data_IF_442961401336
#
_entry.id   IF_442961401336
#
_cell.length_a   1.000
_cell.length_b   1.000
_cell.length_c   1.000
_cell.angle_alpha   90.00
_cell.angle_beta   90.00
_cell.angle_gamma   90.00
#
_symmetry.space_group_name_H-M   'P 1'
#
loop_
_entity.id
_entity.type
_entity.pdbx_description
1 polymer ?
#
# COMPACT_ATOMS: atom_id res chain seq x y z
N UNK A 1 -26.56 13.06 -17.69
CA UNK A 1 -25.91 11.64 -17.22
C UNK A 1 -24.35 12.00 -17.06
N UNK A 2 -23.18 12.08 -16.03
CA UNK A 2 -21.93 12.28 -17.03
C UNK A 2 -21.55 10.82 -16.41
N UNK A 3 -20.62 10.47 -17.72
CA UNK A 3 -20.10 9.12 -17.60
C UNK A 3 -18.97 9.14 -17.26
N UNK A 4 -17.87 8.77 -16.54
CA UNK A 4 -16.65 8.89 -15.77
C UNK A 4 -15.86 7.58 -16.13
N UNK A 5 -14.66 7.64 -16.38
CA UNK A 5 -13.83 6.44 -16.86
C UNK A 5 -13.27 6.17 -15.34
N UNK A 6 -14.09 4.48 -15.19
CA UNK A 6 -13.16 3.49 -14.29
C UNK A 6 -12.80 2.76 -14.30
N UNK A 7 -11.47 2.24 -13.54
CA UNK A 7 -10.35 1.43 -13.62
C UNK A 7 -10.50 0.70 -12.04
N UNK A 8 -10.33 -0.83 -11.97
CA UNK A 8 -9.96 -1.11 -10.96
C UNK A 8 -9.04 -2.05 -11.26
N UNK A 9 -7.43 -1.42 -10.31
CA UNK A 9 -6.12 -2.33 -10.33
C UNK A 9 -5.74 -2.93 -9.43
N UNK A 10 -5.10 -3.94 -9.44
CA UNK A 10 -4.39 -4.39 -8.15
C UNK A 10 -2.87 -4.50 -8.41
N UNK A 11 -2.76 -3.52 -7.68
CA UNK A 11 -1.33 -3.00 -7.39
C UNK A 11 -0.65 -3.79 -6.61
N UNK A 12 0.78 -4.23 -7.19
CA UNK A 12 1.43 -5.49 -6.74
C UNK A 12 1.06 -6.67 -6.29
N UNK A 13 0.36 -6.76 -7.46
CA UNK A 13 -0.12 -8.71 -7.65
C UNK A 13 0.80 -9.55 -8.18
N UNK A 14 0.90 -10.52 -7.22
CA UNK A 14 2.14 -11.46 -7.49
C UNK A 14 1.64 -12.21 -8.90
N UNK A 15 2.26 -12.63 -10.32
CA UNK A 15 1.82 -13.08 -10.93
C UNK A 15 1.22 -14.71 -10.99
N UNK A 16 2.32 -15.29 -9.79
CA UNK A 16 1.67 -16.73 -9.83
C UNK A 16 0.57 -16.63 -8.62
N UNK A 17 -0.12 -15.94 -8.36
CA UNK A 17 -1.31 -15.93 -7.63
C UNK A 17 -2.73 -15.25 -8.48
N UNK A 18 -3.61 -15.99 -9.07
CA UNK A 18 -4.84 -15.06 -9.40
C UNK A 18 -5.46 -13.81 -8.17
N UNK A 19 -6.05 -12.98 -8.66
CA UNK A 19 -6.64 -12.04 -7.83
C UNK A 19 -6.72 -11.35 -6.55
N UNK A 20 -4.53 -11.88 -6.59
CA UNK A 20 -3.70 -10.83 -6.01
C UNK A 20 -3.74 -9.64 -6.13
N UNK A 21 -2.59 -8.93 -4.68
CA UNK A 21 -2.36 -7.54 -4.63
C UNK A 21 -3.46 -6.60 -4.45
N UNK A 22 -3.53 -5.32 -4.08
CA UNK A 22 -3.99 -4.41 -3.46
C UNK A 22 -5.12 -3.90 -4.52
N UNK A 23 -6.29 -3.92 -4.29
CA UNK A 23 -7.05 -3.49 -5.43
C UNK A 23 -7.39 -1.97 -5.01
N UNK A 24 -7.39 -1.02 -5.83
CA UNK A 24 -7.61 0.43 -6.43
C UNK A 24 -8.65 0.89 -7.21
N UNK A 25 -9.54 1.63 -7.06
CA UNK A 25 -10.27 2.45 -7.95
C UNK A 25 -9.68 3.63 -8.54
N UNK A 26 -9.20 3.80 -9.77
CA UNK A 26 -9.05 5.03 -10.70
C UNK A 26 -10.14 5.34 -10.99
N UNK A 27 -10.13 6.96 -10.83
CA UNK A 27 -11.11 7.98 -11.59
C UNK A 27 -10.08 8.47 -12.29
N UNK A 28 -10.76 8.55 -13.72
CA UNK A 28 -10.06 9.63 -15.12
C UNK A 28 -10.80 10.97 -15.09
N UNK A 29 -10.64 11.99 -14.47
CA UNK A 29 -11.45 13.23 -14.96
C UNK A 29 -10.77 14.61 -15.66
N UNK A 30 -11.61 15.24 -16.21
CA UNK A 30 -10.72 16.76 -16.67
C UNK A 30 -10.88 17.65 -15.58
N UNK A 31 -12.01 17.72 -14.72
CA UNK A 31 -11.52 18.87 -13.17
C UNK A 31 -12.32 17.58 -11.93
N UNK A 32 -11.65 18.36 -10.82
CA UNK A 32 -11.87 17.55 -9.79
C UNK A 32 -13.89 18.10 -9.42
N UNK A 33 -14.47 17.01 -9.16
CA UNK A 33 -16.01 17.77 -8.65
C UNK A 33 -15.90 18.00 -7.09
N UNK A 34 -16.83 18.54 -6.33
CA UNK A 34 -16.85 18.79 -5.02
C UNK A 34 -16.43 17.90 -3.75
N UNK A 35 -15.66 17.72 -3.09
CA UNK A 35 -15.42 16.77 -2.21
C UNK A 35 -16.14 15.46 -2.50
N UNK A 36 -17.61 16.26 -1.87
CA UNK A 36 -19.03 15.27 -1.42
C UNK A 36 -19.25 14.00 -2.39
N UNK A 37 -18.84 14.34 -3.57
CA UNK A 37 -18.76 13.48 -5.45
C UNK A 37 -17.75 13.01 -4.39
N UNK A 38 -16.63 12.89 -4.88
CA UNK A 38 -15.41 11.98 -4.64
C UNK A 38 -15.76 10.91 -3.82
N UNK A 39 -15.84 11.85 -2.71
CA UNK A 39 -15.79 10.96 -1.23
C UNK A 39 -17.24 9.52 -1.42
N UNK A 40 -18.64 10.41 -2.49
CA UNK A 40 -19.55 9.68 -2.55
C UNK A 40 -18.89 8.01 -3.43
N UNK A 41 -18.43 8.56 -4.81
CA UNK A 41 -17.62 7.77 -5.31
C UNK A 41 -16.86 6.16 -4.72
N UNK A 42 -15.77 7.00 -3.92
CA UNK A 42 -15.01 5.64 -2.88
C UNK A 42 -16.21 5.38 -1.77
N UNK A 43 -16.92 5.95 -1.25
CA UNK A 43 -17.64 4.92 -0.48
C UNK A 43 -18.08 4.07 -0.88
N UNK A 44 -19.16 4.18 -2.28
CA UNK A 44 -19.76 3.54 -3.21
C UNK A 44 -19.06 2.02 -4.08
N UNK A 45 -17.62 2.42 -4.27
CA UNK A 45 -16.41 1.49 -4.60
C UNK A 45 -16.16 0.33 -3.30
N UNK A 46 -16.50 1.13 -2.28
CA UNK A 46 -16.16 0.61 -1.04
C UNK A 46 -14.69 -0.59 -0.99
N UNK A 47 -13.63 0.11 -1.83
CA UNK A 47 -12.15 -0.45 -1.96
C UNK A 47 -11.44 0.37 -0.80
N UNK A 48 -10.10 -0.19 -0.91
CA UNK A 48 -9.10 0.71 0.46
C UNK A 48 -9.32 2.26 0.07
N UNK A 49 -8.57 2.17 -1.08
CA UNK A 49 -8.94 3.88 -1.91
C UNK A 49 -9.20 3.51 -3.10
N UNK A 50 -9.65 4.51 -3.53
CA UNK A 50 -10.16 5.57 -4.63
C UNK A 50 -9.26 6.77 -4.88
N UNK A 51 -8.43 6.25 -6.23
CA UNK A 51 -7.18 7.43 -6.67
C UNK A 51 -8.54 8.74 -7.92
N UNK A 52 -8.34 9.94 -7.63
CA UNK A 52 -9.09 10.55 -8.64
C UNK A 52 -7.74 11.46 -9.33
N UNK A 53 -7.82 11.38 -11.15
CA UNK A 53 -6.37 12.38 -11.60
C UNK A 53 -7.05 12.91 -12.49
N UNK A 54 -6.59 14.30 -12.09
CA UNK A 54 -6.78 15.13 -13.08
C UNK A 54 -5.76 15.88 -14.12
N UNK A 55 -5.43 15.99 -15.19
CA UNK A 55 -4.65 16.49 -16.05
C UNK A 55 -4.00 17.84 -15.30
N UNK A 56 -2.96 18.20 -15.67
CA UNK A 56 -2.14 19.33 -15.15
C UNK A 56 -1.30 20.00 -16.30
N UNK A 57 -0.95 19.24 -17.58
CA UNK A 57 0.21 19.36 -18.38
C UNK A 57 0.40 18.01 -18.77
N UNK A 58 1.31 18.25 -19.56
CA UNK A 58 1.76 17.05 -20.35
C UNK A 58 2.46 16.29 -19.32
N UNK A 59 2.01 14.97 -19.36
CA UNK A 59 2.36 13.82 -18.42
C UNK A 59 2.48 14.37 -16.81
N UNK A 60 1.58 15.22 -16.72
CA UNK A 60 1.71 15.84 -15.24
C UNK A 60 -0.39 15.44 -15.09
N UNK A 61 0.12 15.34 -13.54
CA UNK A 61 -1.44 15.13 -12.63
C UNK A 61 -1.23 15.50 -11.80
N UNK A 62 -2.40 16.04 -11.27
CA UNK A 62 -3.31 16.42 -10.08
C UNK A 62 -3.62 15.05 -9.32
N UNK A 63 -3.30 14.50 -8.40
CA UNK A 63 -3.62 12.88 -7.47
C UNK A 63 -3.89 13.47 -6.26
N UNK A 64 -5.54 13.11 -5.88
CA UNK A 64 -5.98 12.81 -4.70
C UNK A 64 -6.78 11.35 -4.69
N UNK A 65 -6.85 11.00 -3.13
CA UNK A 65 -6.74 9.45 -2.89
C UNK A 65 -8.40 9.62 -1.69
N UNK A 66 -9.30 8.58 -1.58
CA UNK A 66 -10.38 9.02 -0.57
C UNK A 66 -10.31 7.35 -0.47
N UNK A 67 -10.32 7.18 1.11
CA UNK A 67 -10.96 5.96 1.61
C UNK A 67 -12.58 5.99 1.30
N UNK A 68 -13.10 5.65 1.89
CA UNK A 68 -15.13 5.15 1.85
C UNK A 68 -15.33 5.94 2.80
N UNK A 69 -14.50 6.32 3.70
CA UNK A 69 -14.97 7.61 4.89
C UNK A 69 -14.16 9.16 4.46
N UNK A 70 -12.76 8.82 4.66
CA UNK A 70 -12.40 9.98 4.31
C UNK A 70 -11.08 10.02 3.39
N UNK A 71 -10.74 11.61 2.97
CA UNK A 71 -9.59 11.97 2.12
C UNK A 71 -8.32 11.76 2.82
N UNK A 72 -7.48 10.94 1.91
CA UNK A 72 -5.95 10.48 2.68
C UNK A 72 -4.89 11.30 1.95
N UNK A 73 -4.05 11.96 3.14
CA UNK A 73 -2.81 12.68 2.48
C UNK A 73 -1.82 11.74 1.30
N UNK A 74 -1.47 10.14 1.31
CA UNK A 74 -0.66 10.20 1.09
C UNK A 74 -1.36 8.20 0.96
N UNK A 75 -0.84 7.96 -0.39
CA UNK A 75 -1.36 6.27 -0.74
C UNK A 75 -0.17 5.58 -1.26
N UNK A 76 0.17 4.37 -1.12
CA UNK A 76 1.26 4.03 -2.57
C UNK A 76 0.42 3.56 -3.35
N UNK A 77 -0.30 2.48 -2.93
CA UNK A 77 -0.83 0.92 -3.90
C UNK A 77 -1.57 1.78 -5.02
N UNK A 78 -2.26 2.70 -4.49
CA UNK A 78 -3.22 3.73 -5.12
C UNK A 78 -2.57 4.81 -6.50
N UNK A 79 -1.59 5.29 -6.16
CA UNK A 79 -0.69 6.15 -6.75
C UNK A 79 -0.09 5.19 -7.95
N UNK A 80 0.25 4.18 -7.30
CA UNK A 80 0.78 2.38 -8.20
C UNK A 80 -0.20 2.81 -9.41
N UNK A 81 -1.75 2.47 -9.07
CA UNK A 81 -2.30 1.94 -9.51
C UNK A 81 -2.99 3.09 -10.60
N UNK A 82 -2.67 4.84 -10.25
CA UNK A 82 -3.29 5.17 -11.28
C UNK A 82 -2.00 5.45 -12.15
N UNK A 83 -0.89 5.66 -12.04
CA UNK A 83 0.52 5.68 -12.89
C UNK A 83 0.05 4.59 -13.73
N UNK A 84 0.10 3.10 -13.30
CA UNK A 84 -0.72 2.02 -14.59
C UNK A 84 -1.33 2.43 -15.45
N UNK A 85 -2.57 2.81 -15.29
CA UNK A 85 -3.90 3.24 -15.75
C UNK A 85 -3.17 4.59 -16.66
N UNK A 86 -2.50 5.32 -16.11
CA UNK A 86 -2.26 6.46 -17.35
C UNK A 86 -1.23 5.88 -18.16
N UNK A 87 -0.28 5.39 -17.73
CA UNK A 87 0.41 5.10 -18.84
C UNK A 87 0.28 4.05 -19.71
N UNK A 88 -0.62 2.69 -19.23
CA UNK A 88 -1.28 1.94 -20.36
C UNK A 88 -2.53 2.07 -21.00
N UNK A 89 -3.06 3.77 -21.12
CA UNK A 89 -4.47 4.09 -21.53
C UNK A 89 -3.61 5.25 -22.61
N UNK A 90 -2.44 5.24 -22.48
CA UNK A 90 -1.40 6.09 -23.51
C UNK A 90 -1.87 7.67 -23.13
N UNK A 91 -2.51 7.56 -21.88
CA UNK A 91 -2.84 9.13 -21.40
C UNK A 91 -1.35 9.80 -21.12
N UNK A 92 -0.65 9.24 -20.77
CA UNK A 92 1.32 9.68 -20.31
C UNK A 92 1.63 9.44 -21.91
N UNK A 93 2.28 10.22 -22.59
CA UNK A 93 3.02 9.67 -23.85
C UNK A 93 4.48 9.43 -23.84
N UNK A 94 5.29 9.54 -22.26
CA UNK A 94 6.40 9.65 -21.88
C UNK A 94 6.16 7.56 -21.03
N UNK A 95 7.36 7.35 -20.35
CA UNK A 95 7.54 6.23 -19.70
C UNK A 95 7.41 6.77 -18.29
N UNK A 96 6.59 7.86 -17.62
CA UNK A 96 6.42 8.45 -16.59
C UNK A 96 5.45 9.17 -16.49
N UNK A 97 4.64 8.81 -15.43
CA UNK A 97 3.08 9.54 -14.81
C UNK A 97 3.63 10.16 -13.70
N UNK A 98 3.59 11.83 -13.55
CA UNK A 98 4.06 12.85 -12.44
C UNK A 98 3.01 13.23 -11.76
N UNK A 99 3.16 13.03 -10.72
CA UNK A 99 1.95 13.57 -9.46
C UNK A 99 2.48 14.63 -8.93
N UNK A 100 1.46 15.60 -8.60
CA UNK A 100 1.47 16.90 -7.82
C UNK A 100 0.29 16.23 -6.77
N UNK A 101 0.40 16.03 -5.43
CA UNK A 101 -0.43 15.76 -4.43
C UNK A 101 -0.04 16.49 -3.15
N UNK A 102 -1.00 16.62 -2.30
CA UNK A 102 -0.60 16.88 -0.81
C UNK A 102 0.55 16.44 -0.10
N UNK A 103 1.00 15.80 -0.13
CA UNK A 103 2.17 14.91 0.10
C UNK A 103 3.35 15.58 -0.50
N UNK A 104 3.64 16.12 -1.35
CA UNK A 104 4.48 16.25 -2.37
C UNK A 104 4.29 15.49 -3.62
N UNK A 105 5.84 15.87 -4.70
CA UNK A 105 5.65 15.22 -5.75
C UNK A 105 5.49 13.75 -5.70
N UNK A 106 5.14 12.51 -6.32
CA UNK A 106 5.38 11.54 -6.42
C UNK A 106 5.55 10.84 -8.44
N UNK A 107 5.98 10.16 -8.63
CA UNK A 107 5.90 9.52 -9.47
C UNK A 107 6.01 8.08 -10.18
N UNK A 108 5.06 7.42 -10.95
CA UNK A 108 5.25 5.70 -11.58
C UNK A 108 5.97 5.85 -13.12
N UNK A 109 6.88 5.08 -12.72
CA UNK A 109 7.29 5.02 -14.31
C UNK A 109 7.16 3.42 -15.13
N UNK A 110 7.10 2.85 -16.03
CA UNK A 110 7.24 1.87 -16.66
C UNK A 110 8.88 0.97 -16.36
N UNK A 111 8.47 0.16 -15.83
CA UNK A 111 9.82 -0.73 -15.73
C UNK A 111 9.65 -2.51 -16.62
N UNK A 112 11.06 -3.08 -16.61
CA UNK A 112 11.01 -4.55 -17.41
C UNK A 112 10.00 -5.77 -16.42
N UNK A 113 9.53 -5.14 -14.84
CA UNK A 113 8.77 -6.17 -14.27
C UNK A 113 7.63 -5.14 -13.84
N UNK A 114 6.91 -4.78 -14.72
CA UNK A 114 6.00 -3.76 -14.78
C UNK A 114 6.01 -2.60 -14.67
N UNK A 115 5.83 -1.91 -13.27
CA UNK A 115 6.09 -0.69 -13.03
C UNK A 115 6.75 -0.17 -12.06
N UNK A 116 7.65 1.21 -11.54
CA UNK A 116 8.23 1.44 -10.60
C UNK A 116 7.46 2.48 -9.97
N UNK A 117 7.75 2.84 -8.00
CA UNK A 117 7.75 4.28 -7.84
C UNK A 117 8.55 4.29 -6.85
N UNK A 118 8.77 5.59 -6.61
CA UNK A 118 9.70 5.44 -4.98
C UNK A 118 8.94 6.14 -4.05
N UNK A 119 9.41 5.58 -2.64
CA UNK A 119 8.69 6.41 -1.47
C UNK A 119 9.98 6.97 -0.28
N UNK A 120 9.73 8.04 0.29
CA UNK A 120 10.45 8.11 1.56
C UNK A 120 11.06 7.23 2.32
N UNK A 121 11.81 6.72 2.82
CA UNK A 121 12.37 5.86 3.84
C UNK A 121 11.63 6.15 4.97
N UNK A 122 11.35 5.36 5.90
CA UNK A 122 10.48 5.20 6.99
C UNK A 122 11.50 4.45 8.43
N UNK A 123 11.56 5.33 9.24
CA UNK A 123 12.67 5.59 10.85
C UNK A 123 12.25 4.08 11.25
N UNK A 124 13.00 3.03 12.28
CA UNK A 124 12.41 2.50 12.87
C UNK A 124 13.38 2.72 14.25
N UNK A 125 13.26 2.71 15.70
CA UNK A 125 13.43 2.89 16.43
C UNK A 125 13.23 1.52 17.44
N UNK A 126 14.56 1.31 18.03
CA UNK A 126 14.43 0.49 19.18
C UNK A 126 12.60 -0.20 20.55
N UNK A 127 12.20 -0.56 19.60
CA UNK A 127 10.55 -0.87 20.88
C UNK A 127 10.84 -1.97 21.98
N UNK A 128 9.51 -1.79 22.35
CA UNK A 128 9.52 -3.32 23.35
C UNK A 128 8.12 -3.65 23.33
N UNK A 129 8.02 -5.01 23.17
CA UNK A 129 6.69 -5.87 23.07
C UNK A 129 6.04 -5.53 24.30
N UNK A 130 4.86 -4.80 24.07
CA UNK A 130 3.90 -5.34 24.52
C UNK A 130 2.88 -6.51 25.17
N UNK A 131 2.62 -6.33 26.45
CA UNK A 131 1.83 -8.04 26.92
C UNK A 131 0.30 -7.79 25.81
N UNK A 132 0.03 -6.93 25.73
CA UNK A 132 -1.85 -6.34 25.13
C UNK A 132 -1.48 -6.65 23.61
N UNK A 133 -0.48 -5.93 23.04
CA UNK A 133 -0.45 -6.27 21.31
C UNK A 133 0.33 -7.65 21.18
N UNK A 134 1.29 -8.51 22.17
CA UNK A 134 1.49 -9.78 22.29
C UNK A 134 0.25 -10.71 22.48
N UNK A 135 -0.30 -10.76 22.99
CA UNK A 135 -1.96 -11.58 23.30
C UNK A 135 -2.69 -10.78 21.96
N UNK A 136 -3.26 -9.86 21.63
CA UNK A 136 -4.25 -9.50 20.95
C UNK A 136 -3.29 -10.12 19.39
N UNK A 137 -2.28 -10.43 18.96
CA UNK A 137 -1.71 -11.13 17.80
C UNK A 137 -1.43 -12.42 17.80
N UNK A 138 -1.95 -13.14 19.12
CA UNK A 138 -1.62 -14.68 19.67
C UNK A 138 -0.34 -15.18 19.86
N UNK A 139 0.56 -14.05 19.88
CA UNK A 139 2.10 -14.59 19.91
C UNK A 139 2.15 -14.67 21.37
N UNK A 140 1.44 -15.45 22.12
CA UNK A 140 1.85 -15.80 23.57
C UNK A 140 2.49 -17.11 23.33
N UNK A 141 3.83 -16.97 23.89
CA UNK A 141 5.11 -18.42 23.90
C UNK A 141 5.61 -18.13 22.76
N UNK A 142 5.67 -17.60 21.64
CA UNK A 142 6.49 -17.15 20.54
C UNK A 142 7.45 -17.00 21.10
N UNK A 143 9.16 -17.05 20.17
CA UNK A 143 9.95 -16.10 20.05
C UNK A 143 9.91 -15.02 19.61
N UNK A 144 10.45 -13.55 19.82
CA UNK A 144 10.31 -12.62 19.06
C UNK A 144 11.68 -12.37 18.62
N UNK A 145 12.30 -11.87 17.44
CA UNK A 145 13.69 -11.27 16.66
C UNK A 145 13.80 -9.98 17.30
N UNK A 146 12.72 -9.19 17.35
CA UNK A 146 12.88 -8.12 17.51
C UNK A 146 11.46 -7.11 17.54
N UNK A 147 11.49 -6.08 18.05
CA UNK A 147 10.20 -4.91 18.10
C UNK A 147 10.85 -3.96 18.05
N UNK A 148 10.08 -3.15 17.14
CA UNK A 148 10.52 -1.73 17.00
C UNK A 148 9.52 -0.82 16.57
N UNK A 149 9.50 0.28 17.25
CA UNK A 149 8.42 1.59 16.79
C UNK A 149 8.67 2.09 15.60
N UNK A 150 7.67 2.41 14.67
CA UNK A 150 8.08 2.91 13.17
C UNK A 150 7.42 4.36 13.88
N UNK A 151 8.45 5.40 13.01
CA UNK A 151 7.91 6.54 13.06
C UNK A 151 6.54 7.38 12.42
N UNK A 152 5.84 8.90 13.30
CA UNK A 152 4.50 8.38 13.08
C UNK A 152 4.11 8.82 11.59
N UNK A 153 3.42 8.29 11.12
CA UNK A 153 3.01 7.94 9.99
C UNK A 153 1.05 8.71 9.76
N UNK A 154 0.53 9.69 9.49
CA UNK A 154 -0.26 10.63 9.11
C UNK A 154 -0.81 10.13 10.88
N UNK A 155 -0.06 10.36 11.89
CA UNK A 155 -0.24 10.61 13.49
C UNK A 155 -0.74 8.89 13.98
N UNK A 156 -1.29 8.05 13.21
CA UNK A 156 -1.28 6.51 14.08
C UNK A 156 0.31 5.79 14.23
N UNK A 157 0.21 5.10 15.24
CA UNK A 157 1.16 4.47 16.36
C UNK A 157 1.38 2.89 15.39
N UNK A 158 2.74 3.21 14.65
CA UNK A 158 2.83 1.77 14.39
C UNK A 158 4.02 1.31 14.99
N UNK A 159 3.58 -0.33 14.68
CA UNK A 159 4.94 -1.32 15.42
C UNK A 159 5.31 -2.50 14.54
N UNK A 160 6.20 -2.86 14.29
CA UNK A 160 7.19 -3.65 13.24
C UNK A 160 7.42 -4.52 14.68
N UNK A 161 6.99 -5.80 14.08
CA UNK A 161 7.24 -7.26 15.08
C UNK A 161 8.13 -8.38 14.28
N UNK A 162 9.29 -8.33 14.37
CA UNK A 162 9.95 -9.35 13.82
C UNK A 162 10.16 -10.62 14.47
N UNK A 163 8.97 -11.93 13.62
CA UNK A 163 9.11 -13.16 13.87
C UNK A 163 10.72 -14.53 13.29
N UNK A 164 10.64 -15.24 13.74
CA UNK A 164 11.41 -16.35 13.01
C UNK A 164 11.32 -17.02 12.50
N UNK A 165 10.50 -17.03 11.83
CA UNK A 165 10.03 -17.74 10.38
C UNK A 165 8.53 -17.51 9.83
N UNK A 166 8.16 -17.77 8.52
CA UNK A 166 7.05 -17.22 7.62
C UNK A 166 5.86 -18.43 8.06
N UNK A 167 6.02 -19.45 8.55
CA UNK A 167 5.15 -19.94 9.06
C UNK A 167 4.49 -19.56 10.15
N UNK A 168 5.22 -19.06 11.22
CA UNK A 168 4.62 -18.17 12.23
C UNK A 168 3.96 -16.79 11.70
N UNK A 169 4.41 -16.39 10.62
CA UNK A 169 3.21 -14.75 10.11
C UNK A 169 2.42 -15.42 9.45
N UNK A 170 2.35 -16.44 9.11
CA UNK A 170 1.13 -17.00 8.13
C UNK A 170 0.10 -17.73 9.50
N UNK A 171 0.22 -17.95 10.32
CA UNK A 171 -0.61 -18.80 11.15
C UNK A 171 -1.09 -17.43 12.20
N UNK A 172 -0.67 -16.40 12.48
CA UNK A 172 -0.91 -15.26 13.19
C UNK A 172 -2.50 -14.73 12.49
N UNK A 173 -3.17 -15.22 14.09
CA UNK A 173 -4.84 -14.81 14.03
C UNK A 173 -5.18 -13.83 14.80
N UNK A 174 -5.42 -12.43 14.25
CA UNK A 174 -5.36 -11.56 15.77
C UNK A 174 -6.52 -11.23 16.04
N UNK A 175 -6.37 -11.05 17.81
CA UNK A 175 -7.97 -10.29 17.95
C UNK A 175 -7.67 -8.66 17.60
N UNK A 176 -8.72 -8.49 16.34
CA UNK A 176 -8.18 -7.17 15.32
C UNK A 176 -9.37 -6.33 16.45
N UNK A 177 -9.97 -6.79 17.73
CA UNK A 177 -11.15 -6.29 18.17
C UNK A 177 -10.32 -5.22 19.41
N UNK A 178 -9.28 -6.04 19.97
CA UNK A 178 -8.52 -6.03 21.04
C UNK A 178 -7.53 -4.71 20.63
N UNK A 179 -6.41 -5.05 18.88
CA UNK A 179 -5.72 -4.31 18.51
C UNK A 179 -6.26 -2.95 17.87
N UNK A 180 -7.57 -2.87 18.00
CA UNK A 180 -8.56 -1.78 17.63
C UNK A 180 -8.06 -0.48 19.14
N UNK A 181 -8.84 -1.75 20.42
CA UNK A 181 -8.84 -0.98 21.20
C UNK A 181 -7.09 -0.34 22.19
N UNK A 182 -6.44 -0.87 21.74
CA UNK A 182 -4.68 -0.30 22.25
C UNK A 182 -4.58 0.73 21.33
N UNK A 183 -5.30 0.76 20.23
CA UNK A 183 -4.67 1.82 19.42
C UNK A 183 -3.36 1.78 18.31
N UNK A 184 -2.98 0.44 18.22
CA UNK A 184 -1.64 0.49 17.54
C UNK A 184 -2.04 0.01 16.02
N UNK A 185 -1.64 0.20 14.67
CA UNK A 185 -1.13 -0.63 13.97
C UNK A 185 -0.10 -1.69 13.50
N UNK A 186 -0.12 -2.34 13.28
CA UNK A 186 1.36 -3.65 13.59
C UNK A 186 1.57 -4.10 11.94
N UNK A 187 2.74 -4.06 11.70
CA UNK A 187 3.52 -5.02 11.06
C UNK A 187 3.91 -6.02 11.47
N UNK A 188 3.79 -7.46 11.20
CA UNK A 188 4.97 -8.40 11.19
C UNK A 188 5.65 -9.48 10.32
N UNK A 189 6.41 -9.63 9.90
CA UNK A 189 7.65 -9.83 9.16
C UNK A 189 8.27 -11.55 9.82
N UNK A 190 8.84 -12.11 9.25
CA UNK A 190 9.91 -12.64 9.03
C UNK A 190 10.75 -13.24 7.72
N UNK A 191 11.92 -13.66 7.97
CA UNK A 191 12.63 -14.56 6.60
C UNK A 191 11.64 -15.33 5.65
N UNK A 192 11.50 -14.99 4.31
CA UNK A 192 10.84 -15.93 3.48
C UNK A 192 11.10 -17.16 2.77
N UNK A 193 10.78 -18.04 2.70
CA UNK A 193 10.85 -19.75 2.49
C UNK A 193 11.09 -19.34 0.88
N UNK A 194 10.26 -18.30 0.01
CA UNK A 194 10.66 -18.24 -1.41
C UNK A 194 10.98 -16.64 -2.11
N UNK A 195 11.33 -16.20 -0.41
CA UNK A 195 11.32 -14.44 -1.06
C UNK A 195 12.31 -14.25 0.07
N UNK A 196 13.10 -13.10 -0.44
CA UNK A 196 13.77 -12.60 0.88
C UNK A 196 12.97 -11.93 2.43
N UNK A 197 12.00 -11.89 2.59
CA UNK A 197 10.90 -11.64 3.30
C UNK A 197 9.86 -11.67 2.88
N UNK A 198 8.85 -11.85 4.11
CA UNK A 198 7.39 -12.01 4.42
C UNK A 198 6.91 -10.75 5.27
N UNK A 199 5.43 -10.22 5.08
CA UNK A 199 4.80 -9.60 5.99
C UNK A 199 3.27 -9.91 5.66
N UNK A 200 2.99 -9.26 7.06
CA UNK A 200 1.52 -8.67 7.18
C UNK A 200 1.23 -7.65 7.63
N UNK A 201 0.26 -6.85 7.58
CA UNK A 201 -0.22 -5.82 8.34
C UNK A 201 -1.42 -5.45 8.53
N UNK A 202 -1.49 -5.25 9.96
CA UNK A 202 -2.94 -5.28 10.58
C UNK A 202 -2.97 -3.78 10.92
N UNK A 203 -3.76 -3.13 10.63
CA UNK A 203 -4.46 -1.76 10.83
C UNK A 203 -5.61 -1.32 11.07
N UNK A 204 -6.41 -2.19 12.08
CA UNK A 204 -7.40 -1.98 12.80
C UNK A 204 -7.75 -0.75 13.39
N UNK A 205 -6.55 0.17 14.18
CA UNK A 205 -6.75 1.91 14.60
C UNK A 205 -6.94 2.48 13.85
N UNK A 206 -7.06 2.28 11.92
CA UNK A 206 -6.81 3.17 10.51
C UNK A 206 -8.26 2.76 10.19
N UNK A 207 -8.52 2.01 10.77
CA UNK A 207 -10.08 1.26 9.95
C UNK A 207 -10.24 -0.12 9.15
N UNK A 208 -8.70 0.12 8.78
CA UNK A 208 -8.59 -1.23 8.21
C UNK A 208 -8.17 -2.91 8.80
N UNK A 209 -8.91 -3.90 8.68
CA UNK A 209 -8.21 -4.43 9.60
C UNK A 209 -7.33 -5.54 9.07
N UNK A 210 -6.74 -6.04 7.66
CA UNK A 210 -5.72 -6.49 7.22
C UNK A 210 -5.54 -5.67 5.95
N UNK A 211 -4.50 -5.10 5.63
CA UNK A 211 -4.39 -4.03 4.24
C UNK A 211 -3.44 -5.42 3.07
N UNK A 212 -4.07 -5.80 2.49
CA UNK A 212 -3.58 -6.61 1.27
C UNK A 212 -2.07 -6.48 0.78
N UNK A 213 -1.47 -5.14 0.64
CA UNK A 213 -0.03 -4.98 0.11
C UNK A 213 0.19 -3.29 0.51
N UNK A 214 1.04 -3.12 1.60
CA UNK A 214 1.12 -2.32 1.92
C UNK A 214 2.58 -0.96 1.40
N UNK A 215 2.34 -0.42 0.82
CA UNK A 215 3.57 0.47 0.30
C UNK A 215 4.36 0.77 1.80
N UNK A 216 3.64 1.99 2.82
CA UNK A 216 4.10 2.90 3.43
C UNK A 216 5.07 1.50 4.89
N UNK A 217 4.52 0.62 4.80
CA UNK A 217 4.57 -0.83 5.56
C UNK A 217 6.40 -0.78 5.02
N UNK A 218 6.88 -1.19 3.89
CA UNK A 218 7.72 -1.83 3.11
C UNK A 218 8.43 -0.26 3.13
N UNK A 219 8.31 0.61 3.20
CA UNK A 219 9.18 2.24 3.66
C UNK A 219 10.09 1.77 5.14
N UNK A 220 9.80 0.71 5.77
CA UNK A 220 10.24 0.72 6.81
C UNK A 220 10.94 -0.82 6.82
N UNK A 221 10.53 -2.12 6.19
CA UNK A 221 10.62 -2.91 6.11
C UNK A 221 11.33 -3.44 5.51
N UNK A 222 11.77 -2.74 3.98
CA UNK A 222 13.44 -2.28 3.02
C UNK A 222 14.58 -2.79 3.47
N UNK A 223 14.45 -1.36 4.45
CA UNK A 223 16.16 -0.98 4.98
C UNK A 223 16.54 -2.22 5.92
N UNK A 224 15.15 -2.40 6.27
CA UNK A 224 15.63 -3.53 8.31
C UNK A 224 16.52 -4.43 7.26
N UNK A 225 15.33 -5.47 6.38
CA UNK A 225 15.40 -6.42 5.49
C UNK A 225 17.08 -6.17 4.55
N UNK A 226 17.16 -5.22 4.36
CA UNK A 226 18.19 -5.27 3.15
C UNK A 226 19.55 -4.90 4.26
N UNK A 227 19.62 -4.32 5.53
CA UNK A 227 20.79 -4.17 6.82
C UNK A 227 21.00 -5.70 7.03
N UNK A 228 20.02 -6.53 7.49
CA UNK A 228 20.01 -7.98 7.85
C UNK A 228 20.37 -9.15 7.20
N UNK A 229 20.07 -8.80 5.84
CA UNK A 229 20.41 -9.57 4.62
C UNK A 229 21.94 -9.55 3.54
N UNK A 230 22.51 -7.66 3.76
CA UNK A 230 23.54 -7.37 2.99
C UNK A 230 23.22 -7.61 1.54
N UNK A 231 21.70 -6.98 1.33
CA UNK A 231 21.13 -7.21 -0.47
C UNK A 231 20.93 -6.04 -0.26
N UNK A 232 21.44 -5.18 -1.60
CA UNK A 232 20.83 -4.25 -2.02
C UNK A 232 19.00 -4.28 -2.62
N UNK A 233 18.92 -5.25 -3.30
CA UNK A 233 17.42 -5.84 -4.31
C UNK A 233 16.84 -7.00 -3.06
N UNK A 234 15.62 -6.56 -2.81
CA UNK A 234 14.97 -7.81 -2.08
C UNK A 234 13.46 -8.02 -2.71
N UNK A 235 13.30 -8.95 -2.95
CA UNK A 235 12.00 -10.14 -2.83
C UNK A 235 11.44 -9.91 -1.87
N UNK A 236 9.89 -9.61 -1.86
CA UNK A 236 9.07 -9.71 -0.56
C UNK A 236 7.56 -10.22 -1.02
N UNK A 237 6.62 -10.82 0.09
CA UNK A 237 5.85 -11.33 -0.20
C UNK A 237 5.10 -10.52 1.16
N UNK A 238 3.84 -10.04 0.61
CA UNK A 238 2.55 -9.72 2.07
C UNK A 238 1.71 -10.94 1.92
N UNK A 239 1.20 -11.66 2.89
CA UNK A 239 1.26 -13.06 2.61
C UNK A 239 -0.32 -13.09 3.87
N UNK A 240 -0.94 -12.14 3.41
CA UNK A 240 -2.51 -12.38 4.12
C UNK A 240 -3.29 -12.84 3.17
N UNK A 241 -4.73 -12.79 3.86
CA UNK A 241 -5.46 -13.63 2.62
C UNK A 241 -5.77 -13.30 1.29
N UNK A 242 -5.65 -12.32 1.10
CA UNK A 242 -5.03 -11.72 -0.35
C UNK A 242 -3.43 -11.06 -0.36
N UNK A 243 -2.84 -12.57 -0.99
CA UNK A 243 -1.11 -11.71 -0.99
C UNK A 243 -1.23 -10.77 -2.26
N UNK A 244 0.52 -10.19 -1.97
CA UNK A 244 0.94 -9.68 -2.81
C UNK A 244 2.61 -9.91 -3.11
N UNK A 245 3.19 -9.24 -4.43
CA UNK A 245 4.87 -9.37 -4.12
C UNK A 245 5.10 -8.25 -4.49
N UNK A 246 5.94 -7.61 -4.70
CA UNK A 246 7.16 -7.07 -4.79
C UNK A 246 8.64 -7.08 -4.82
N UNK A 247 9.05 -6.06 -5.37
CA UNK A 247 10.77 -6.23 -5.03
C UNK A 247 10.97 -4.68 -4.60
N UNK A 248 12.03 -4.52 -3.85
CA UNK A 248 12.22 -3.25 -2.75
C UNK A 248 13.71 -2.82 -3.26
N UNK A 249 14.04 -1.76 -3.09
CA UNK A 249 15.52 -1.28 -3.37
C UNK A 249 15.52 -0.40 -2.39
N UNK A 250 15.77 -0.06 -1.50
CA UNK A 250 16.24 0.68 -0.31
C UNK A 250 17.83 1.50 -0.96
N UNK A 251 17.56 3.08 -0.80
CA UNK A 251 18.46 3.61 -1.24
C UNK A 251 18.82 5.27 -0.80
N UNK A 252 19.24 6.11 -0.35
CA UNK A 252 19.43 7.35 -0.02
C UNK A 252 18.29 7.77 0.51
N UNK A 253 18.04 7.02 1.64
CA UNK A 253 16.64 7.55 2.12
C UNK A 253 15.23 7.26 1.27
N UNK A 254 15.31 6.51 0.55
CA UNK A 254 14.01 6.49 -0.25
C UNK A 254 13.97 5.16 -0.41
N UNK A 255 12.75 4.13 -0.86
CA UNK A 255 12.58 2.92 -1.53
C UNK A 255 12.18 3.21 -2.45
N UNK A 256 12.66 1.97 -3.49
CA UNK A 256 12.50 2.03 -5.17
C UNK A 256 11.48 0.74 -4.69
N UNK A 257 10.56 0.42 -5.49
CA UNK A 257 9.35 -0.45 -5.36
C UNK A 257 9.10 -0.83 -6.77
N UNK A 258 8.94 -2.08 -6.98
CA UNK A 258 8.92 -2.51 -8.70
C UNK A 258 7.70 -3.82 -8.47
N UNK A 259 6.69 -3.46 -9.02
CA UNK A 259 5.71 -4.77 -9.11
C UNK A 259 4.78 -4.90 -10.48
N UNK A 260 3.90 -6.09 -10.26
CA UNK A 260 2.93 -5.67 -11.11
C UNK A 260 1.70 -4.80 -10.86
N UNK A 261 0.66 -4.28 -11.83
CA UNK A 261 -0.68 -4.05 -11.70
C UNK A 261 -1.71 -4.24 -12.53
N UNK A 262 -1.92 -5.47 -12.81
CA UNK A 262 -3.05 -6.00 -13.44
C UNK A 262 -4.33 -5.31 -13.59
N UNK A 263 -4.79 -4.72 -14.74
CA UNK A 263 -6.13 -4.09 -14.76
C UNK A 263 -6.93 -5.09 -14.28
N UNK A 264 -7.85 -4.85 -13.55
CA UNK A 264 -9.01 -5.57 -13.02
C UNK A 264 -10.36 -5.70 -13.92
N UNK A 265 -10.77 -4.50 -14.21
CA UNK A 265 -12.14 -4.09 -14.27
C UNK A 265 -11.71 -2.63 -15.41
N UNK A 266 -12.36 -2.20 -16.12
CA UNK A 266 -12.09 -1.15 -17.36
C UNK A 266 -14.18 -0.93 -17.56
N UNK A 267 -14.51 0.20 -17.33
CA UNK A 267 -15.52 0.32 -17.20
C UNK A 267 -15.97 2.47 -17.31
N UNK A 268 -17.40 2.18 -16.73
CA UNK A 268 -17.55 3.54 -16.12
C UNK A 268 -18.61 3.73 -14.79
N UNK A 269 -18.09 4.76 -14.03
CA UNK A 269 -18.97 5.23 -13.31
C UNK A 269 -20.25 6.41 -13.84
N UNK A 270 -21.32 5.70 -13.78
CA UNK A 270 -22.55 6.84 -14.22
C UNK A 270 -22.86 7.86 -13.08
N UNK A 271 -22.63 8.98 -13.05
CA UNK A 271 -22.54 10.45 -12.27
C UNK A 271 -24.48 10.36 -12.10
N UNK A 272 -25.12 10.20 -10.85
CA UNK A 272 -26.45 10.92 -11.55
C UNK A 272 -26.47 12.69 -11.41
N UNK A 273 -27.55 12.84 -12.38
CA UNK A 273 -27.49 13.94 -12.29
C UNK A 273 -27.83 15.27 -10.95
N UNK A 274 -26.75 16.23 -10.44
CA UNK A 274 -26.92 17.06 -9.52
C UNK A 274 -28.39 17.69 -9.62
#
# INVERSE_FOLDING_TARGET
MTRLPYYEIHSFADPDVPFSGNPAGVCVMDAFPDDTVLAGIANSNNLSETAFVVARGKDQWNLRWFTPAVEVDLCGHATFAAGAVLLETGAVRGDTAHFQTRSGPLSVSRSAAGFTMDLPQVGLQAGKPDTATRNALGLSGHELDAVFDIERIHGARYQMWVLADEDTVRDVRPDLGQLRTIGKNVIITAPGDAVDFVSRFFAPASGVDEDPVTGSAHCSLAPYWADRLGEARLTARQIGPRPGRLEVEPAAGRVTFHGHAPRYLDGAIILPDA
#
